data_IF_838382429751
#
_entry.id   IF_838382429751
#
_cell.length_a   1.000
_cell.length_b   1.000
_cell.length_c   1.000
_cell.angle_alpha   90.00
_cell.angle_beta   90.00
_cell.angle_gamma   90.00
#
_symmetry.space_group_name_H-M   'P 1'
#
loop_
_entity.id
_entity.type
_entity.pdbx_description
1 polymer ?
#
# COMPACT_ATOMS: atom_id res chain seq x y z
N UNK A 1 46.51 34.59 7.16
CA UNK A 1 45.82 34.59 8.06
C UNK A 1 46.52 34.66 9.42
N UNK A 2 45.49 35.75 10.33
CA UNK A 2 46.11 35.59 11.74
C UNK A 2 46.10 34.87 12.66
N UNK A 3 46.25 34.33 13.65
CA UNK A 3 46.53 33.82 14.46
C UNK A 3 45.13 33.64 15.36
N UNK A 4 45.06 35.08 16.03
CA UNK A 4 43.59 35.46 16.43
C UNK A 4 42.43 35.06 15.44
N UNK A 5 42.36 34.74 14.34
CA UNK A 5 41.33 34.52 13.31
C UNK A 5 40.85 32.68 13.62
N UNK A 6 41.91 32.37 13.87
CA UNK A 6 41.61 31.08 14.10
C UNK A 6 41.24 30.38 15.09
N UNK A 7 41.55 31.17 16.15
CA UNK A 7 41.20 31.01 17.97
C UNK A 7 39.73 31.17 17.75
N UNK A 8 39.44 32.58 17.27
CA UNK A 8 38.30 32.74 17.36
C UNK A 8 37.30 31.96 16.50
N UNK A 9 37.93 31.08 15.50
CA UNK A 9 36.63 30.49 15.03
C UNK A 9 36.55 28.64 15.65
N UNK A 10 37.77 28.60 15.92
CA UNK A 10 37.73 27.43 17.12
C UNK A 10 37.24 27.29 18.19
N UNK A 11 37.10 28.93 18.96
CA UNK A 11 36.07 28.87 19.95
C UNK A 11 34.58 28.98 19.51
N UNK A 12 34.26 29.29 18.42
CA UNK A 12 33.18 29.41 18.17
C UNK A 12 32.24 28.30 17.67
N UNK A 13 33.15 27.20 17.21
CA UNK A 13 32.67 25.54 16.52
C UNK A 13 32.78 25.09 17.93
N UNK A 14 33.38 25.29 19.06
CA UNK A 14 33.63 24.20 20.48
C UNK A 14 32.50 25.07 21.18
N UNK A 15 32.24 26.10 21.47
CA UNK A 15 30.77 26.69 22.10
C UNK A 15 29.43 26.14 21.06
N UNK A 16 29.70 26.21 19.43
CA UNK A 16 28.60 25.54 19.01
C UNK A 16 28.29 23.95 19.36
N UNK A 17 29.39 23.11 19.69
CA UNK A 17 29.61 21.78 19.99
C UNK A 17 29.06 21.28 21.54
N UNK A 18 29.16 22.62 21.98
CA UNK A 18 28.92 22.37 24.12
C UNK A 18 27.30 22.75 24.04
N UNK A 19 26.94 23.66 22.88
CA UNK A 19 25.51 24.23 23.09
C UNK A 19 24.97 23.06 22.41
N UNK A 20 24.76 22.16 23.13
CA UNK A 20 23.65 20.78 22.54
C UNK A 20 22.25 21.74 23.19
N UNK A 21 21.71 22.20 22.43
CA UNK A 21 20.15 23.08 23.45
C UNK A 21 19.88 21.93 23.92
N UNK A 22 19.34 22.10 25.53
CA UNK A 22 18.23 21.40 25.93
C UNK A 22 16.90 20.79 25.36
N UNK A 23 16.03 21.46 24.41
CA UNK A 23 15.58 21.23 23.24
C UNK A 23 16.01 19.96 22.48
N UNK A 24 17.51 19.98 22.28
CA UNK A 24 17.63 19.16 21.09
C UNK A 24 17.79 17.84 22.02
N UNK A 25 18.62 17.82 23.27
CA UNK A 25 18.46 16.47 23.94
C UNK A 25 16.96 15.90 24.56
N UNK A 26 15.94 16.78 24.33
CA UNK A 26 14.41 16.60 24.66
C UNK A 26 14.06 16.11 23.66
N UNK A 27 14.63 16.20 22.13
CA UNK A 27 14.26 15.61 20.84
C UNK A 27 14.92 14.36 20.60
N UNK A 28 16.19 14.33 20.89
CA UNK A 28 16.42 12.80 20.90
C UNK A 28 16.19 12.22 22.27
N UNK A 29 15.76 12.11 23.13
CA UNK A 29 15.17 11.42 24.01
C UNK A 29 14.02 11.04 23.72
N UNK A 30 12.68 12.16 22.99
CA UNK A 30 11.77 11.58 22.44
C UNK A 30 12.04 10.60 21.38
N UNK A 31 12.49 10.80 20.34
CA UNK A 31 13.13 9.92 19.05
C UNK A 31 13.64 8.82 19.90
N UNK A 32 14.44 8.42 20.23
CA UNK A 32 14.81 6.94 21.34
C UNK A 32 13.61 7.14 22.02
N UNK A 33 12.41 7.40 23.22
CA UNK A 33 11.74 6.64 23.77
C UNK A 33 10.80 5.90 22.12
N UNK A 34 10.59 6.65 20.98
CA UNK A 34 9.76 6.39 20.01
C UNK A 34 10.28 5.10 19.50
N UNK A 35 11.85 4.96 19.00
CA UNK A 35 12.50 3.96 19.08
C UNK A 35 11.99 2.30 19.82
N UNK A 36 12.24 2.88 21.26
CA UNK A 36 11.95 1.56 22.07
C UNK A 36 10.38 1.16 22.01
N UNK A 37 9.19 2.05 21.65
CA UNK A 37 8.54 1.44 21.61
C UNK A 37 8.08 0.59 20.05
N UNK A 38 8.28 0.94 19.03
CA UNK A 38 8.90 0.41 18.00
C UNK A 38 9.07 -1.48 18.39
N UNK A 39 10.38 -1.15 18.50
CA UNK A 39 11.00 -2.68 19.08
C UNK A 39 10.71 -3.56 20.07
N UNK A 40 9.52 -3.18 20.70
CA UNK A 40 8.57 -3.66 21.88
C UNK A 40 7.98 -4.63 21.05
N UNK A 41 8.27 -6.26 21.85
CA UNK A 41 7.87 -7.26 20.96
C UNK A 41 6.32 -6.88 21.00
N UNK A 42 5.45 -7.10 20.24
CA UNK A 42 4.13 -7.02 19.93
C UNK A 42 3.74 -8.02 20.98
N UNK A 43 2.50 -7.22 21.78
CA UNK A 43 1.76 -8.15 22.81
C UNK A 43 0.77 -9.22 21.54
N UNK A 44 1.27 -10.36 22.53
CA UNK A 44 0.52 -11.34 21.25
C UNK A 44 -0.74 -11.20 21.49
N UNK A 45 -1.08 -10.80 20.28
CA UNK A 45 -2.49 -10.74 19.40
C UNK A 45 -3.46 -11.96 19.99
N UNK A 46 -4.07 -12.03 20.87
CA UNK A 46 -5.79 -13.08 21.49
C UNK A 46 -6.21 -12.60 19.83
N UNK A 47 -5.77 -13.84 19.51
CA UNK A 47 -6.36 -14.63 18.26
C UNK A 47 -8.14 -14.42 18.13
N UNK A 48 -8.53 -13.83 17.38
CA UNK A 48 -10.40 -13.67 17.21
C UNK A 48 -10.62 -12.55 16.10
N UNK A 49 -10.13 -12.05 15.55
CA UNK A 49 -10.70 -11.64 14.51
C UNK A 49 -9.30 -12.14 12.89
N UNK A 50 -10.80 -12.58 12.01
CA UNK A 50 -9.56 -12.24 10.89
C UNK A 50 -9.10 -11.24 10.08
N UNK A 51 -7.99 -11.49 9.79
CA UNK A 51 -6.66 -10.41 9.41
C UNK A 51 -7.85 -10.05 7.81
N UNK A 52 -8.41 -8.72 8.05
CA UNK A 52 -9.10 -8.01 7.43
C UNK A 52 -7.79 -6.97 6.88
N UNK A 53 -7.16 -7.55 5.50
CA UNK A 53 -6.27 -6.80 4.76
C UNK A 53 -6.82 -5.77 4.06
N UNK A 54 -6.91 -4.18 3.68
CA UNK A 54 -7.52 -3.29 2.56
C UNK A 54 -6.56 -2.08 2.07
N UNK A 55 -7.34 -2.08 0.80
CA UNK A 55 -6.28 -1.28 0.04
C UNK A 55 -7.20 -0.22 -0.65
N UNK A 56 -7.05 1.13 -0.54
CA UNK A 56 -8.15 1.87 -0.93
C UNK A 56 -7.29 2.78 -1.79
N UNK A 57 -7.94 3.53 -2.52
CA UNK A 57 -6.64 4.60 -3.34
C UNK A 57 -8.36 5.45 -4.01
N UNK A 58 -8.78 6.72 -3.68
CA UNK A 58 -9.77 7.74 -4.37
C UNK A 58 -9.23 8.55 -5.59
N UNK A 59 -8.28 8.01 -6.21
CA UNK A 59 -7.62 8.78 -7.32
C UNK A 59 -6.28 8.40 -8.28
N UNK A 60 -6.21 7.00 -8.08
CA UNK A 60 -5.47 6.29 -8.61
C UNK A 60 -5.62 6.35 -10.62
N UNK A 61 -4.63 6.83 -10.71
CA UNK A 61 -4.24 7.40 -12.31
C UNK A 61 -4.11 6.26 -13.14
N UNK A 62 -4.66 5.78 -14.16
CA UNK A 62 -4.71 4.78 -15.15
C UNK A 62 -4.18 5.48 -16.20
N UNK A 63 -3.11 5.65 -17.00
CA UNK A 63 -2.41 6.29 -17.89
C UNK A 63 -3.29 5.70 -18.87
N UNK A 64 -3.13 6.10 -20.30
CA UNK A 64 -3.59 6.34 -21.43
C UNK A 64 -2.57 5.39 -21.87
N UNK A 65 -3.23 4.73 -23.21
CA UNK A 65 -2.32 2.76 -23.26
C UNK A 65 -1.70 2.40 -22.14
N UNK A 66 -2.28 2.25 -21.17
CA UNK A 66 -1.75 1.91 -20.13
C UNK A 66 -2.45 0.66 -19.05
N UNK A 67 -2.32 0.87 -17.97
CA UNK A 67 -2.98 -0.39 -17.08
C UNK A 67 -2.35 -0.23 -15.82
N UNK A 68 -3.35 -0.54 -14.09
CA UNK A 68 -2.70 -0.37 -12.89
C UNK A 68 -3.33 -1.72 -12.55
N UNK A 69 -2.07 -2.08 -11.73
CA UNK A 69 -2.04 -3.61 -11.47
C UNK A 69 -2.08 -3.32 -9.62
N UNK A 70 -2.98 -4.14 -9.19
CA UNK A 70 -3.09 -4.21 -7.16
C UNK A 70 -2.48 -5.76 -7.23
N UNK A 71 -1.03 -5.99 -6.36
CA UNK A 71 -1.13 -7.56 -6.32
C UNK A 71 -1.10 -7.24 -4.79
N UNK A 72 -1.96 -8.94 -4.52
CA UNK A 72 -2.67 -9.06 -2.89
C UNK A 72 -2.22 -10.22 -2.78
N UNK A 73 -1.32 -10.36 -1.53
CA UNK A 73 -0.82 -11.97 -1.47
C UNK A 73 -1.33 -12.77 -0.60
N UNK A 74 -1.99 -13.21 -0.81
CA UNK A 74 -3.03 -14.43 -0.04
C UNK A 74 -2.05 -15.56 0.70
N UNK A 75 -1.96 -16.05 2.11
CA UNK A 75 -1.40 -16.63 2.59
C UNK A 75 -1.58 -17.98 2.86
N UNK A 76 -3.44 -17.97 2.63
CA UNK A 76 -4.44 -19.22 2.82
C UNK A 76 -5.43 -19.52 2.15
N UNK A 77 -5.88 -20.82 2.01
CA UNK A 77 -7.48 -21.17 0.92
C UNK A 77 -8.44 -20.43 1.98
N UNK A 78 -9.08 -20.20 0.91
CA UNK A 78 -10.30 -19.80 1.24
C UNK A 78 -10.70 -18.60 1.18
N UNK A 79 -9.21 -17.54 1.68
CA UNK A 79 -9.34 -16.41 1.92
C UNK A 79 -10.42 -15.65 1.47
N UNK A 80 -11.04 -14.70 1.26
CA UNK A 80 -12.18 -14.20 0.55
C UNK A 80 -11.25 -12.69 0.44
N UNK A 81 -11.67 -12.42 -0.97
CA UNK A 81 -11.45 -11.30 -1.84
C UNK A 81 -12.84 -10.48 -2.04
N UNK A 82 -12.71 -9.19 -1.51
CA UNK A 82 -13.83 -8.23 -1.77
C UNK A 82 -13.26 -7.24 -3.17
N UNK A 83 -14.33 -6.52 -3.74
CA UNK A 83 -13.62 -5.47 -4.14
C UNK A 83 -14.55 -4.37 -4.58
N UNK A 84 -14.20 -3.31 -4.82
CA UNK A 84 -15.51 -2.19 -5.33
C UNK A 84 -14.76 -1.05 -5.67
N UNK A 85 -15.13 -0.62 -7.05
CA UNK A 85 -14.64 0.54 -7.87
C UNK A 85 -15.67 1.37 -8.77
N UNK A 86 -15.13 2.28 -9.12
CA UNK A 86 -15.68 3.75 -10.06
C UNK A 86 -14.38 4.06 -10.31
N UNK A 87 -14.77 4.58 -11.66
CA UNK A 87 -13.99 5.53 -12.44
C UNK A 87 -14.58 7.01 -12.54
N UNK A 88 -13.88 7.73 -12.95
CA UNK A 88 -14.95 9.43 -12.88
C UNK A 88 -15.84 9.58 -14.29
N UNK A 89 -15.13 9.44 -15.39
CA UNK A 89 -15.98 9.66 -16.40
C UNK A 89 -16.30 8.81 -17.87
N UNK A 90 -15.18 7.54 -17.70
CA UNK A 90 -15.00 6.70 -18.42
C UNK A 90 -15.30 5.06 -17.99
N UNK A 91 -15.21 4.33 -19.07
CA UNK A 91 -15.20 2.76 -18.55
C UNK A 91 -14.23 2.87 -18.28
N UNK A 92 -13.64 1.28 -17.99
CA UNK A 92 -12.47 0.83 -17.92
C UNK A 92 -12.74 -0.75 -17.92
N UNK A 93 -11.41 -1.39 -18.65
CA UNK A 93 -11.43 -2.97 -18.57
C UNK A 93 -10.77 -3.50 -16.97
N UNK A 94 -11.67 -4.45 -16.75
CA UNK A 94 -11.15 -5.12 -15.27
C UNK A 94 -11.38 -6.86 -15.54
N UNK A 95 -10.27 -6.91 -15.06
CA UNK A 95 -9.84 -8.68 -14.98
C UNK A 95 -9.49 -8.24 -12.97
N UNK A 96 -9.12 -9.78 -12.85
CA UNK A 96 -8.69 -10.60 -11.40
C UNK A 96 -7.69 -11.79 -11.91
N UNK A 97 -6.48 -11.79 -12.19
CA UNK A 97 -6.01 -13.24 -12.19
C UNK A 97 -5.14 -13.74 -10.66
N UNK A 98 -5.28 -14.59 -10.92
CA UNK A 98 -4.41 -15.65 -9.76
C UNK A 98 -3.38 -16.15 -10.02
N UNK A 99 -2.10 -16.17 -9.49
CA UNK A 99 -1.04 -17.01 -9.67
C UNK A 99 -0.74 -17.69 -8.75
N UNK A 100 -0.98 -18.63 -8.41
CA UNK A 100 -0.71 -19.60 -7.61
C UNK A 100 0.76 -20.34 -7.59
N UNK A 101 0.97 -21.64 -7.28
CA UNK A 101 2.12 -22.35 -7.58
C UNK A 101 2.55 -23.13 -8.77
N UNK A 102 1.41 -23.51 -9.27
CA UNK A 102 1.48 -24.00 -10.94
C UNK A 102 0.43 -23.55 -11.70
N UNK A 103 -0.07 -22.52 -11.54
CA UNK A 103 -0.33 -21.63 -13.00
C UNK A 103 -1.11 -20.77 -12.69
N UNK A 104 -1.15 -19.67 -13.58
CA UNK A 104 -1.96 -18.26 -13.43
C UNK A 104 -2.98 -18.55 -14.16
N UNK A 105 -4.51 -18.40 -13.58
CA UNK A 105 -5.27 -18.16 -14.04
C UNK A 105 -6.31 -16.87 -13.84
N UNK A 106 -7.36 -17.05 -14.74
CA UNK A 106 -8.37 -15.81 -14.96
C UNK A 106 -9.31 -16.21 -14.01
N UNK A 107 -9.61 -15.53 -12.37
CA UNK A 107 -10.48 -15.28 -11.72
C UNK A 107 -11.70 -14.71 -11.89
N UNK A 108 -11.87 -13.29 -12.37
CA UNK A 108 -12.52 -12.47 -13.52
C UNK A 108 -11.96 -11.86 -15.10
N UNK A 109 -12.43 -12.40 -16.19
CA UNK A 109 -11.82 -12.20 -17.58
C UNK A 109 -11.90 -10.56 -17.54
N UNK A 110 -10.96 -10.54 -18.34
CA UNK A 110 -10.83 -9.44 -18.75
C UNK A 110 -12.76 -8.85 -19.35
N UNK A 111 -12.90 -7.33 -18.54
CA UNK A 111 -14.01 -7.28 -19.18
C UNK A 111 -14.69 -5.84 -19.15
N UNK A 112 -14.64 -4.96 -19.89
CA UNK A 112 -14.98 -3.65 -20.09
C UNK A 112 -16.53 -3.47 -18.91
N UNK A 113 -15.91 -2.21 -18.21
CA UNK A 113 -16.93 -2.13 -17.27
C UNK A 113 -17.29 -0.38 -17.68
N UNK A 114 -18.44 -0.33 -17.37
CA UNK A 114 -19.19 0.96 -17.18
C UNK A 114 -18.88 1.78 -15.78
N UNK A 115 -17.57 1.67 -14.86
CA UNK A 115 -17.87 1.83 -13.58
C UNK A 115 -17.98 3.68 -13.75
N UNK A 116 -18.37 4.40 -14.23
CA UNK A 116 -18.85 5.69 -14.33
C UNK A 116 -19.97 5.89 -14.37
N UNK A 117 -20.78 5.21 -14.54
CA UNK A 117 -22.55 5.00 -14.40
C UNK A 117 -22.57 4.41 -13.25
N UNK A 118 -21.92 2.93 -13.09
CA UNK A 118 -22.57 2.51 -11.87
C UNK A 118 -21.42 1.50 -11.39
N UNK A 119 -20.89 2.06 -9.89
CA UNK A 119 -19.99 1.24 -9.38
C UNK A 119 -19.87 -0.49 -9.19
N UNK A 120 -18.82 -0.83 -9.32
CA UNK A 120 -18.60 -2.15 -9.82
C UNK A 120 -18.03 -2.36 -8.62
N UNK A 121 -18.78 -3.78 -8.19
CA UNK A 121 -18.60 -4.81 -6.53
C UNK A 121 -18.22 -6.25 -7.07
N UNK A 122 -17.68 -6.57 -6.71
CA UNK A 122 -17.40 -8.48 -6.21
C UNK A 122 -17.18 -8.64 -5.19
N UNK A 123 -16.97 -10.52 -5.05
CA UNK A 123 -16.35 -10.99 -3.84
C UNK A 123 -15.78 -12.53 -4.32
N UNK A 124 -14.99 -12.85 -4.27
CA UNK A 124 -14.44 -14.29 -4.69
C UNK A 124 -13.45 -14.67 -3.82
N UNK A 125 -14.05 -16.17 -3.76
CA UNK A 125 -13.01 -17.11 -2.61
C UNK A 125 -11.57 -17.44 -3.15
N UNK A 126 -10.40 -17.45 -2.98
CA UNK A 126 -9.30 -17.95 -3.54
C UNK A 126 -8.93 -18.91 -3.30
N UNK A 127 -8.72 -19.59 -4.19
CA UNK A 127 -8.44 -21.25 -4.60
C UNK A 127 -7.21 -21.80 -2.86
N UNK A 128 -6.33 -21.01 -2.91
CA UNK A 128 -4.95 -21.22 -2.74
C UNK A 128 -3.78 -20.20 -1.92
N UNK A 129 -3.06 -20.67 -1.16
CA UNK A 129 -1.78 -19.40 -1.06
C UNK A 129 -1.15 -18.78 -2.49
N UNK A 130 -0.97 -18.05 -2.87
CA UNK A 130 -0.62 -17.19 -3.94
C UNK A 130 -0.46 -15.57 -4.19
N UNK A 131 -0.47 -15.15 -5.05
CA UNK A 131 -0.90 -13.54 -5.34
C UNK A 131 -2.00 -13.57 -6.54
N UNK A 132 -3.22 -12.64 -5.90
CA UNK A 132 -4.35 -12.13 -6.62
C UNK A 132 -3.42 -10.89 -7.49
N UNK A 133 -4.01 -10.72 -8.59
CA UNK A 133 -3.60 -9.41 -9.33
C UNK A 133 -4.99 -8.54 -9.60
N UNK A 134 -4.88 -7.74 -9.21
CA UNK A 134 -6.61 -7.11 -9.80
C UNK A 134 -5.77 -6.04 -10.66
N UNK A 135 -6.42 -6.17 -12.25
CA UNK A 135 -6.09 -4.86 -13.05
C UNK A 135 -7.11 -4.24 -13.82
N UNK A 136 -6.47 -3.10 -13.79
CA UNK A 136 -7.72 -2.03 -14.04
C UNK A 136 -6.56 -1.74 -15.74
N UNK A 137 -7.16 -1.41 -16.41
CA UNK A 137 -6.85 -1.70 -17.76
C UNK A 137 -7.23 -0.77 -19.12
N UNK A 138 -6.12 0.30 -19.21
CA UNK A 138 -6.34 1.07 -20.17
C UNK A 138 -5.84 1.05 -21.43
N UNK A 139 -5.53 -0.09 -22.03
CA UNK A 139 -4.79 0.18 -23.28
C UNK A 139 -5.75 0.60 -24.27
N UNK A 140 -6.71 0.35 -24.31
CA UNK A 140 -7.39 0.46 -25.48
C UNK A 140 -7.79 2.27 -25.43
N UNK A 141 -7.34 2.86 -24.59
CA UNK A 141 -7.39 4.69 -24.72
C UNK A 141 -6.53 4.85 -25.06
N UNK A 142 -6.01 5.46 -26.17
CA UNK A 142 -4.71 5.98 -26.28
C UNK A 142 -4.17 7.60 -25.92
N UNK A 143 -5.33 8.07 -25.60
CA UNK A 143 -5.58 9.83 -25.23
C UNK A 143 -6.28 9.86 -23.90
N UNK A 144 -6.89 9.55 -23.23
CA UNK A 144 -7.55 9.88 -21.93
C UNK A 144 -7.02 8.84 -21.05
N UNK A 145 -6.55 9.45 -20.17
CA UNK A 145 -6.71 9.12 -19.12
C UNK A 145 -7.61 8.22 -18.24
N UNK A 146 -7.26 7.45 -16.82
CA UNK A 146 -8.68 7.57 -16.21
C UNK A 146 -8.92 7.47 -14.80
N UNK A 147 -9.38 8.14 -14.04
CA UNK A 147 -9.12 8.42 -12.34
C UNK A 147 -9.94 7.47 -11.74
N UNK A 148 -9.34 6.32 -11.48
CA UNK A 148 -9.71 5.61 -10.57
C UNK A 148 -10.25 5.84 -8.93
N UNK A 149 -10.68 5.39 -8.45
CA UNK A 149 -11.53 5.20 -7.09
C UNK A 149 -11.80 3.50 -6.93
N UNK A 150 -11.09 3.04 -5.55
CA UNK A 150 -11.00 1.69 -5.24
C UNK A 150 -11.14 0.88 -3.68
N UNK A 151 -11.84 0.12 -3.84
CA UNK A 151 -11.78 -0.17 -2.28
C UNK A 151 -11.37 -1.62 -2.35
N UNK A 152 -10.61 -2.33 -1.94
CA UNK A 152 -10.08 -3.96 -2.20
C UNK A 152 -10.05 -4.38 -0.45
N UNK A 153 -10.89 -5.25 0.34
CA UNK A 153 -10.71 -5.89 1.23
C UNK A 153 -10.17 -7.55 0.97
N UNK A 154 -9.02 -7.86 2.08
CA UNK A 154 -9.17 -9.22 1.86
C UNK A 154 -9.33 -10.25 3.34
N UNK A 155 -10.19 -10.79 3.52
CA UNK A 155 -10.35 -11.45 4.74
C UNK A 155 -9.44 -12.77 4.93
N UNK A 156 -8.38 -12.48 5.20
CA UNK A 156 -7.84 -14.02 5.41
C UNK A 156 -7.99 -15.12 6.65
N UNK A 157 -8.23 -15.97 5.98
CA UNK A 157 -8.99 -17.12 6.94
C UNK A 157 -7.69 -17.89 7.72
N UNK A 158 -7.61 -17.66 8.77
CA UNK A 158 -6.68 -18.22 9.82
C UNK A 158 -6.38 -19.84 10.24
N UNK A 159 -7.13 -20.45 9.14
CA UNK A 159 -7.42 -21.78 9.73
C UNK A 159 -6.60 -22.96 8.14
N UNK A 160 -5.58 -23.77 8.70
CA UNK A 160 -5.59 -24.79 8.09
C UNK A 160 -6.70 -25.87 7.95
N UNK A 161 -6.81 -26.20 6.53
CA UNK A 161 -7.75 -27.18 6.57
C UNK A 161 -7.68 -28.51 7.03
#
# INVERSE_FOLDING_TARGET
MTRRAKEQRQKRLELKRTVETAEEIERRQKWTLLLKQIDTPARPRTMSAPQMLTWHSSHAVVAAAGKFELPVRVEHAGSELSYTFNTKDMDINFSITFAGTTSEEYMVHPTRCASHESTIRGCHKVPGPGTVVLVWDNEYSWINSKELSYHVGLAQTSSPP
#
